data_IF_954454366204
#
_entry.id   IF_954454366204
#
_cell.length_a   1.000
_cell.length_b   1.000
_cell.length_c   1.000
_cell.angle_alpha   90.00
_cell.angle_beta   90.00
_cell.angle_gamma   90.00
#
_symmetry.space_group_name_H-M   'P 1'
#
loop_
_entity.id
_entity.type
_entity.pdbx_description
1 polymer ?
#
# COMPACT_ATOMS: atom_id res chain seq x y z
N UNK A 1 26.96 10.11 19.31
CA UNK A 1 26.67 8.54 17.64
C UNK A 1 26.95 7.78 18.23
N UNK A 2 25.18 7.36 18.60
CA UNK A 2 25.06 6.14 19.41
C UNK A 2 24.34 5.28 18.01
N UNK A 3 25.55 4.17 18.02
CA UNK A 3 25.31 3.22 16.68
C UNK A 3 24.43 2.65 16.92
N UNK A 4 22.09 2.69 16.44
CA UNK A 4 21.40 1.51 16.79
C UNK A 4 21.77 0.46 15.98
N UNK A 5 21.68 -0.29 17.29
CA UNK A 5 22.32 -1.82 16.93
C UNK A 5 21.67 -2.56 15.88
N UNK A 6 22.28 -3.09 15.14
CA UNK A 6 21.49 -3.82 13.57
C UNK A 6 20.30 -5.27 14.36
N UNK A 7 19.62 -4.80 13.68
CA UNK A 7 18.22 -5.68 14.42
C UNK A 7 17.86 -6.73 13.34
N UNK A 8 17.39 -8.28 13.53
CA UNK A 8 17.33 -9.04 12.58
C UNK A 8 15.73 -8.75 11.79
N UNK A 9 15.38 -9.31 11.25
CA UNK A 9 14.62 -8.59 9.90
C UNK A 9 12.68 -9.19 11.19
N UNK A 10 13.27 -10.45 11.67
CA UNK A 10 12.54 -10.97 12.13
C UNK A 10 11.97 -10.00 13.60
N UNK A 11 12.91 -9.88 14.40
CA UNK A 11 12.58 -9.08 15.91
C UNK A 11 11.36 -7.60 15.14
N UNK A 12 12.26 -7.13 13.82
CA UNK A 12 11.74 -6.04 13.54
C UNK A 12 9.95 -6.18 13.00
N UNK A 13 9.68 -7.32 12.52
CA UNK A 13 8.60 -7.79 11.89
C UNK A 13 7.53 -8.22 12.35
N UNK A 14 8.06 -8.81 13.53
CA UNK A 14 7.31 -9.08 14.58
C UNK A 14 6.61 -7.74 15.46
N UNK A 15 7.34 -7.07 15.70
CA UNK A 15 7.07 -5.78 16.51
C UNK A 15 6.06 -5.15 15.25
N UNK A 16 6.35 -4.55 14.31
CA UNK A 16 5.36 -4.29 13.37
C UNK A 16 3.97 -4.81 13.07
N UNK A 17 4.32 -5.80 13.23
CA UNK A 17 2.81 -6.98 12.83
C UNK A 17 2.04 -6.89 14.10
N UNK A 18 2.45 -6.96 15.02
CA UNK A 18 1.96 -6.67 16.85
C UNK A 18 1.28 -5.42 16.71
N UNK A 19 1.72 -4.71 16.24
CA UNK A 19 1.01 -3.03 16.39
C UNK A 19 0.35 -2.64 15.22
N UNK A 20 0.37 -3.45 14.15
CA UNK A 20 -0.59 -3.31 13.00
C UNK A 20 -2.07 -4.32 13.50
N UNK A 21 -1.70 -5.29 13.98
CA UNK A 21 -2.57 -6.41 14.49
C UNK A 21 -4.05 -5.74 15.81
N UNK A 22 -2.88 -4.96 16.74
CA UNK A 22 -3.80 -4.48 17.62
C UNK A 22 -4.61 -3.30 17.17
N UNK A 23 -4.85 -2.49 16.57
CA UNK A 23 -5.24 -1.66 16.08
C UNK A 23 -6.95 -2.23 15.17
N UNK A 24 -6.53 -3.33 14.29
CA UNK A 24 -7.36 -4.16 14.16
C UNK A 24 -8.40 -3.33 12.36
N UNK A 25 -9.98 -2.92 13.07
CA UNK A 25 -10.12 -2.67 11.72
C UNK A 25 -10.00 -1.12 11.36
N UNK A 26 -9.34 -0.44 12.18
CA UNK A 26 -9.07 0.83 12.45
C UNK A 26 -7.56 0.98 11.55
N UNK A 27 -6.78 0.00 11.53
CA UNK A 27 -5.28 -0.13 10.76
C UNK A 27 -4.92 0.93 11.62
N UNK A 28 -3.11 0.64 11.71
CA UNK A 28 -2.18 1.68 12.42
C UNK A 28 -1.54 2.62 10.90
N UNK A 29 -1.74 3.99 11.82
CA UNK A 29 -0.79 4.91 10.31
C UNK A 29 0.86 4.31 10.37
N UNK A 30 1.69 5.16 9.27
CA UNK A 30 2.57 4.61 9.13
C UNK A 30 3.92 4.40 10.74
N UNK A 31 2.98 5.95 11.23
CA UNK A 31 4.26 6.56 12.42
C UNK A 31 3.68 5.50 13.69
N UNK A 32 2.74 4.57 13.62
CA UNK A 32 2.30 3.98 14.86
C UNK A 32 2.29 2.35 14.36
N UNK A 33 2.76 1.66 13.05
CA UNK A 33 3.01 1.08 12.82
C UNK A 33 4.84 0.88 12.61
N UNK A 34 5.06 1.79 12.34
CA UNK A 34 7.25 1.88 12.62
C UNK A 34 7.45 2.29 14.03
N UNK A 35 6.76 2.63 14.85
CA UNK A 35 7.34 2.56 16.12
C UNK A 35 8.63 3.62 16.16
N UNK A 36 9.63 3.24 16.93
CA UNK A 36 10.98 3.66 17.06
C UNK A 36 11.84 3.09 15.63
N UNK A 37 11.32 2.65 14.96
CA UNK A 37 12.31 1.78 14.25
C UNK A 37 12.43 2.80 12.95
N UNK A 38 13.56 2.66 12.71
CA UNK A 38 14.54 3.32 11.41
C UNK A 38 13.84 2.93 10.47
N UNK A 39 13.99 4.03 9.07
CA UNK A 39 13.78 3.54 7.96
C UNK A 39 14.18 1.88 7.10
N UNK A 40 15.46 1.73 7.48
CA UNK A 40 15.98 0.69 7.19
C UNK A 40 15.58 -0.55 7.81
N UNK A 41 14.86 -0.40 9.21
CA UNK A 41 14.40 -1.30 9.83
C UNK A 41 12.82 -1.59 9.57
N UNK A 42 12.17 -0.50 9.42
CA UNK A 42 11.08 -0.71 8.63
C UNK A 42 10.68 -1.30 7.26
N UNK A 43 11.92 -1.24 6.89
CA UNK A 43 11.94 -1.80 5.35
C UNK A 43 11.88 -3.34 4.95
N UNK A 44 12.97 -3.63 6.19
CA UNK A 44 13.50 -4.93 6.16
C UNK A 44 12.68 -6.01 6.98
N UNK A 45 11.51 -5.43 8.16
CA UNK A 45 10.51 -5.88 8.64
C UNK A 45 9.45 -6.24 8.13
N UNK A 46 8.82 -5.14 7.42
CA UNK A 46 7.90 -5.27 6.38
C UNK A 46 8.08 -6.10 5.02
N UNK A 47 9.76 -6.60 5.12
CA UNK A 47 9.85 -7.70 3.82
C UNK A 47 9.83 -9.25 4.57
N UNK A 48 10.10 -8.98 5.87
CA UNK A 48 10.39 -10.30 6.46
C UNK A 48 8.64 -10.32 6.87
N UNK A 49 7.50 -9.46 7.10
CA UNK A 49 6.13 -9.89 7.06
C UNK A 49 5.46 -10.39 5.63
N UNK A 50 5.78 -9.36 4.85
CA UNK A 50 5.24 -10.31 3.37
C UNK A 50 5.80 -11.89 3.01
N UNK A 51 7.18 -12.13 3.02
CA UNK A 51 7.60 -13.26 2.65
C UNK A 51 7.22 -14.26 3.73
N UNK A 52 6.83 -14.04 4.92
CA UNK A 52 7.14 -15.16 5.96
C UNK A 52 5.96 -15.30 6.79
N UNK A 53 5.82 -13.56 7.28
CA UNK A 53 4.68 -13.71 8.29
C UNK A 53 3.38 -13.92 8.14
N UNK A 54 2.80 -13.04 6.94
CA UNK A 54 1.52 -13.23 6.08
C UNK A 54 1.41 -14.74 6.00
N UNK A 55 1.62 -15.51 5.86
CA UNK A 55 1.63 -17.06 5.38
C UNK A 55 1.44 -18.11 6.27
N UNK A 56 2.35 -17.81 7.60
CA UNK A 56 2.18 -18.28 8.71
C UNK A 56 0.76 -17.92 9.27
N UNK A 57 0.43 -16.71 9.62
CA UNK A 57 -1.17 -16.16 10.25
C UNK A 57 -1.98 -16.48 9.00
N UNK A 58 -1.90 -16.96 7.97
CA UNK A 58 -2.44 -16.62 6.90
C UNK A 58 -3.71 -15.58 6.97
N UNK A 59 -3.06 -14.10 6.46
CA UNK A 59 -3.41 -13.05 6.73
C UNK A 59 -3.13 -11.95 5.72
N UNK A 60 -3.57 -11.15 5.05
CA UNK A 60 -2.71 -10.08 4.31
C UNK A 60 -2.07 -9.16 4.85
N UNK A 61 -1.11 -8.33 4.54
CA UNK A 61 -0.32 -7.03 4.95
C UNK A 61 -0.38 -5.77 3.92
N UNK A 62 -1.67 -5.40 4.40
CA UNK A 62 -1.95 -4.26 3.26
C UNK A 62 -1.82 -2.99 3.74
N UNK A 63 -1.79 -2.01 2.43
CA UNK A 63 -1.38 -0.58 3.06
C UNK A 63 -2.81 -0.13 2.86
N UNK A 64 -3.56 0.54 2.64
CA UNK A 64 -4.69 1.14 2.65
C UNK A 64 -4.87 2.63 2.70
N UNK A 65 -4.71 3.84 1.74
CA UNK A 65 -4.67 4.54 2.21
C UNK A 65 -3.15 5.10 2.87
N UNK A 66 -3.24 5.75 4.18
CA UNK A 66 -2.32 6.17 5.27
C UNK A 66 -2.29 4.90 6.56
N UNK A 67 -2.87 4.05 5.95
CA UNK A 67 -2.90 2.86 7.18
C UNK A 67 -2.42 1.59 6.79
N UNK A 68 -1.82 0.89 7.31
CA UNK A 68 -1.55 -0.46 8.09
C UNK A 68 -2.49 -1.63 8.19
N UNK A 69 -2.81 -2.20 7.53
CA UNK A 69 -4.16 -3.41 8.09
C UNK A 69 -3.42 -4.82 8.12
N UNK A 70 -3.45 -6.06 9.19
CA UNK A 70 -3.01 -7.16 9.22
C UNK A 70 -4.22 -7.73 9.14
N UNK A 71 -4.82 -8.41 7.85
CA UNK A 71 -6.44 -9.56 7.78
C UNK A 71 -6.54 -9.95 6.81
N UNK A 72 -7.80 -10.12 6.81
CA UNK A 72 -8.57 -10.83 5.23
C UNK A 72 -9.13 -10.34 4.36
N UNK A 73 -9.14 -8.81 4.38
CA UNK A 73 -9.95 -8.25 3.88
C UNK A 73 -9.22 -7.96 2.50
N UNK A 74 -10.45 -8.45 1.25
CA UNK A 74 -10.20 -8.53 0.12
C UNK A 74 -9.92 -7.21 -0.88
N UNK A 75 -10.58 -6.39 -0.36
CA UNK A 75 -10.45 -4.94 -1.11
C UNK A 75 -9.89 -4.47 -0.28
N UNK A 76 -8.95 -4.14 0.66
CA UNK A 76 -7.88 -3.93 1.34
C UNK A 76 -6.62 -4.00 0.51
N UNK A 77 -6.50 -5.54 0.11
CA UNK A 77 -5.62 -6.02 -0.40
C UNK A 77 -5.45 -5.44 -1.91
N UNK A 78 -7.14 -5.40 -2.58
CA UNK A 78 -6.90 -5.39 -4.09
C UNK A 78 -6.63 -4.02 -4.45
N UNK A 79 -6.88 -3.04 -3.38
CA UNK A 79 -6.48 -1.96 -3.01
C UNK A 79 -5.08 -1.61 -2.92
N UNK A 80 -4.27 -2.10 -2.65
CA UNK A 80 -2.83 -1.93 -1.95
C UNK A 80 -1.82 -2.57 -3.28
N UNK A 81 -2.37 -3.80 -3.92
CA UNK A 81 -1.98 -4.25 -4.95
C UNK A 81 -2.22 -3.30 -6.10
N UNK A 82 -3.58 -2.91 -6.52
CA UNK A 82 -3.35 -1.83 -7.27
C UNK A 82 -2.33 -0.44 -7.30
N UNK A 83 -1.99 0.05 -5.85
CA UNK A 83 -1.91 1.02 -5.92
C UNK A 83 0.19 0.52 -6.17
N UNK A 84 0.44 -0.62 -5.52
CA UNK A 84 2.09 -1.05 -5.98
C UNK A 84 1.96 -0.90 -7.86
N UNK A 85 0.81 -1.94 -8.34
CA UNK A 85 0.82 -1.67 -9.51
C UNK A 85 1.06 -0.09 -10.59
N UNK A 86 0.68 0.92 -10.39
CA UNK A 86 0.25 1.88 -10.51
C UNK A 86 1.86 2.92 -10.21
N UNK A 87 2.52 2.34 -8.75
CA UNK A 87 3.40 3.09 -8.64
C UNK A 87 4.98 2.34 -9.92
N UNK A 88 4.29 1.19 -9.72
CA UNK A 88 5.37 0.28 -10.83
C UNK A 88 5.25 0.93 -12.18
N UNK A 89 4.10 1.37 -12.70
CA UNK A 89 3.91 1.74 -14.05
C UNK A 89 4.72 3.35 -14.06
N UNK A 90 4.29 4.11 -13.15
CA UNK A 90 4.71 5.79 -13.37
C UNK A 90 6.65 5.27 -13.07
N UNK A 91 6.92 4.53 -12.00
CA UNK A 91 8.27 4.61 -11.94
C UNK A 91 9.35 3.70 -13.56
N UNK A 92 8.71 3.14 -14.12
CA UNK A 92 8.95 2.78 -15.45
C UNK A 92 8.78 3.88 -16.78
N UNK A 93 7.92 4.32 -16.73
CA UNK A 93 7.62 5.02 -18.09
C UNK A 93 8.37 6.52 -17.45
N UNK A 94 8.42 7.27 -16.06
CA UNK A 94 9.71 7.88 -15.54
C UNK A 94 11.40 7.75 -16.41
N UNK A 95 11.70 6.01 -15.94
CA UNK A 95 13.06 5.49 -16.46
C UNK A 95 13.04 5.58 -17.98
N UNK A 96 11.93 4.97 -18.75
CA UNK A 96 12.06 5.16 -20.01
C UNK A 96 12.25 6.14 -20.61
N UNK A 97 11.61 7.26 -20.02
CA UNK A 97 11.86 8.85 -20.66
C UNK A 97 13.11 9.56 -19.65
N UNK A 98 13.63 9.38 -18.91
CA UNK A 98 14.63 9.84 -18.33
C UNK A 98 15.80 9.23 -18.84
N UNK A 99 16.09 7.78 -18.68
CA UNK A 99 17.36 7.24 -19.23
C UNK A 99 17.62 6.27 -20.24
N UNK A 100 16.91 6.44 -21.08
CA UNK A 100 16.77 5.64 -22.61
C UNK A 100 15.98 6.94 -23.59
N UNK A 101 15.21 7.42 -23.58
CA UNK A 101 15.12 8.10 -24.42
C UNK A 101 15.81 9.72 -24.68
N UNK A 102 16.58 9.67 -24.22
CA UNK A 102 17.88 10.78 -23.73
C UNK A 102 19.20 10.51 -24.69
N UNK A 103 18.76 9.07 -24.57
CA UNK A 103 20.46 8.66 -25.27
C UNK A 103 20.93 9.20 -26.79
N UNK A 104 22.31 9.52 -26.66
CA UNK A 104 22.63 9.57 -28.32
C UNK A 104 22.28 8.89 -29.52
N UNK A 105 21.99 9.44 -30.34
CA UNK A 105 21.75 8.66 -31.74
C UNK A 105 22.24 7.14 -31.59
N UNK A 106 24.15 7.29 -31.80
CA UNK A 106 24.84 6.07 -31.71
C UNK A 106 24.44 4.76 -30.80
N UNK A 107 24.17 5.30 -29.48
CA UNK A 107 23.83 4.42 -28.20
C UNK A 107 22.55 3.75 -28.40
N UNK A 108 21.65 4.39 -28.80
CA UNK A 108 20.38 4.15 -29.13
C UNK A 108 20.60 2.38 -30.02
N UNK A 109 21.09 3.03 -31.42
CA UNK A 109 21.09 1.82 -32.33
C UNK A 109 21.66 0.40 -32.00
N UNK A 110 22.31 0.74 -30.49
CA UNK A 110 23.00 -0.58 -29.97
C UNK A 110 22.02 -1.75 -28.76
N UNK A 111 22.37 -3.10 -29.14
CA UNK A 111 21.67 -4.19 -29.05
C UNK A 111 21.41 -4.01 -27.45
N UNK A 112 22.05 -3.49 -26.75
CA UNK A 112 21.84 -2.91 -25.58
C UNK A 112 20.44 -2.26 -25.07
N UNK A 113 20.86 -1.51 -25.69
CA UNK A 113 19.95 -0.09 -25.23
C UNK A 113 18.57 -0.59 -25.91
N UNK A 114 18.52 -0.91 -27.61
CA UNK A 114 17.13 -1.60 -27.87
C UNK A 114 16.73 -3.15 -27.15
N UNK A 115 17.23 -3.64 -26.26
CA UNK A 115 17.02 -4.51 -25.66
C UNK A 115 15.96 -4.37 -24.28
N UNK A 116 16.55 -2.87 -24.11
CA UNK A 116 16.63 -2.11 -22.61
C UNK A 116 14.76 -2.10 -22.94
N UNK A 117 15.06 -1.11 -24.27
CA UNK A 117 13.75 -0.10 -24.68
C UNK A 117 12.58 -1.45 -24.93
N UNK A 118 12.92 -2.49 -25.31
CA UNK A 118 11.70 -3.92 -25.65
C UNK A 118 11.39 -4.02 -24.51
N UNK A 119 12.09 -4.56 -23.21
CA UNK A 119 11.98 -5.01 -21.70
C UNK A 119 10.83 -3.87 -21.20
N UNK A 120 11.01 -2.44 -20.90
CA UNK A 120 10.63 -1.61 -20.62
C UNK A 120 9.03 -1.74 -21.06
N UNK A 121 8.94 -1.48 -22.79
CA UNK A 121 7.87 -1.54 -23.31
C UNK A 121 6.85 -2.77 -23.17
N UNK A 122 7.54 -3.85 -23.48
CA UNK A 122 7.25 -5.03 -22.88
C UNK A 122 6.43 -4.78 -21.00
N UNK A 123 6.98 -4.47 -20.35
CA UNK A 123 6.23 -4.21 -19.01
C UNK A 123 4.87 -3.51 -19.17
N UNK A 124 5.21 -2.36 -19.72
CA UNK A 124 4.40 -1.08 -19.98
C UNK A 124 2.72 -1.81 -20.22
N UNK A 125 3.00 -2.39 -21.58
CA UNK A 125 2.21 -3.22 -22.47
C UNK A 125 1.13 -4.22 -21.48
N UNK A 126 2.32 -5.17 -20.56
CA UNK A 126 1.54 -5.90 -19.75
C UNK A 126 0.40 -4.96 -18.46
N UNK A 127 0.91 -4.08 -18.57
CA UNK A 127 0.27 -3.49 -17.37
C UNK A 127 -1.16 -2.80 -17.95
N UNK A 128 -0.92 -1.82 -19.22
CA UNK A 128 -2.23 -1.26 -20.19
C UNK A 128 -3.36 -1.39 -20.02
N UNK A 129 -3.60 -2.96 -19.87
CA UNK A 129 -4.69 -3.91 -19.67
C UNK A 129 -5.39 -3.70 -18.66
N UNK A 130 -4.97 -4.20 -17.83
CA UNK A 130 -4.73 -3.90 -16.31
C UNK A 130 -4.92 -2.25 -15.73
N UNK A 131 -4.59 -1.60 -16.41
CA UNK A 131 -4.88 -0.10 -16.23
C UNK A 131 -5.83 0.25 -16.97
N UNK A 132 -6.59 -0.30 -17.63
CA UNK A 132 -8.03 -0.28 -18.25
C UNK A 132 -9.18 -1.06 -17.98
N UNK A 133 -8.70 -2.04 -16.81
CA UNK A 133 -9.48 -2.96 -16.18
C UNK A 133 -9.88 -2.24 -14.89
N UNK A 134 -9.55 -0.99 -14.17
CA UNK A 134 -9.68 0.19 -13.63
C UNK A 134 -8.80 0.03 -12.21
N UNK A 135 -7.29 -0.65 -12.02
CA UNK A 135 -6.62 -0.03 -11.20
C UNK A 135 -6.32 1.37 -11.15
N UNK A 136 -6.99 2.41 -12.32
CA UNK A 136 -7.50 3.13 -12.50
C UNK A 136 -7.61 4.64 -11.26
N UNK A 137 -7.05 5.24 -10.97
CA UNK A 137 -7.18 5.93 -9.83
C UNK A 137 -9.09 6.29 -9.34
N UNK A 138 -9.56 6.50 -10.49
CA UNK A 138 -11.15 7.34 -10.68
C UNK A 138 -11.57 5.26 -10.06
N UNK A 139 -11.58 4.39 -10.53
CA UNK A 139 -12.23 3.03 -10.47
C UNK A 139 -11.92 2.60 -9.18
N UNK A 140 -10.97 2.31 -8.79
CA UNK A 140 -10.27 2.59 -7.81
C UNK A 140 -11.13 3.66 -6.12
N UNK A 141 -11.15 4.80 -6.21
CA UNK A 141 -11.75 5.73 -5.87
C UNK A 141 -13.43 5.16 -5.94
N UNK A 142 -14.04 4.67 -7.02
CA UNK A 142 -14.91 4.49 -6.97
C UNK A 142 -15.60 3.07 -6.15
N UNK A 143 -14.96 2.09 -6.51
CA UNK A 143 -14.71 1.02 -5.74
C UNK A 143 -14.87 1.45 -3.96
N UNK A 144 -14.23 2.16 -3.63
CA UNK A 144 -14.02 2.85 -2.58
C UNK A 144 -15.47 3.74 -1.62
N UNK A 145 -16.14 4.52 -3.06
CA UNK A 145 -17.25 5.25 -2.22
C UNK A 145 -18.14 4.21 -2.07
N UNK A 146 -18.36 2.78 -2.64
CA UNK A 146 -19.43 2.14 -2.16
C UNK A 146 -18.81 1.43 -0.77
N UNK A 147 -17.70 1.30 -0.49
CA UNK A 147 -17.63 0.78 0.83
C UNK A 147 -17.64 1.32 1.88
N UNK A 148 -17.03 2.89 1.62
CA UNK A 148 -17.80 4.04 2.71
C UNK A 148 -19.75 4.01 3.00
N UNK A 149 -20.00 3.68 1.77
CA UNK A 149 -21.80 3.57 1.86
C UNK A 149 -22.42 2.46 2.46
N UNK A 150 -21.46 1.16 2.53
CA UNK A 150 -21.78 0.28 3.06
C UNK A 150 -21.88 0.22 4.63
N UNK A 151 -20.19 0.69 5.15
CA UNK A 151 -19.82 0.57 6.41
C UNK A 151 -20.61 1.81 6.97
N UNK A 152 -21.02 3.17 6.76
CA UNK A 152 -22.07 4.06 6.68
C UNK A 152 -23.74 3.07 6.81
N UNK A 153 -23.42 2.09 6.19
CA UNK A 153 -25.03 1.74 6.45
C UNK A 153 -25.39 0.90 7.08
N UNK A 154 -24.57 -0.44 7.81
CA UNK A 154 -24.28 -0.78 8.93
C UNK A 154 -24.07 0.18 10.53
N UNK A 155 -23.69 1.03 10.27
CA UNK A 155 -23.82 1.58 11.73
C UNK A 155 -25.32 1.95 12.50
N UNK A 156 -25.44 1.40 13.53
CA UNK A 156 -26.33 1.55 14.07
C UNK A 156 -26.93 3.34 14.31
N UNK A 157 -27.70 3.65 14.14
CA UNK A 157 -28.06 5.31 14.43
C UNK A 157 -28.42 5.37 15.69
N UNK A 158 -27.00 6.21 16.52
CA UNK A 158 -27.25 6.57 17.52
C UNK A 158 -28.90 6.90 18.29
N UNK A 159 -29.18 6.61 18.89
CA UNK A 159 -30.63 7.70 19.42
C UNK A 159 -30.14 8.76 20.26
N UNK A 160 -30.22 9.89 19.47
CA UNK A 160 -30.34 10.92 20.26
C UNK A 160 -31.40 10.93 21.17
N UNK A 161 -30.81 10.83 22.74
CA UNK A 161 -31.85 10.91 23.79
C UNK A 161 -31.54 12.25 24.37
N UNK A 162 -32.94 13.39 23.63
CA UNK A 162 -32.96 14.88 24.04
C UNK A 162 -33.72 14.46 25.45
N UNK A 163 -32.92 15.25 26.25
CA UNK A 163 -33.36 15.57 27.97
C UNK A 163 -34.43 16.56 27.62
N UNK A 164 -35.58 16.09 28.57
CA UNK A 164 -36.27 16.82 28.49
C UNK A 164 -35.76 18.33 29.81
N UNK A 165 -35.44 19.55 29.03
CA UNK A 165 -35.45 20.32 30.43
C UNK A 165 -36.47 20.96 30.93
N UNK A 166 -37.00 20.60 32.65
CA UNK A 166 -37.69 20.73 33.15
C UNK A 166 -37.49 21.97 34.02
N UNK A 167 -38.46 23.16 33.48
CA UNK A 167 -38.66 24.38 34.13
C UNK A 167 -39.61 24.28 34.79
N UNK A 168 -39.20 24.46 36.35
CA UNK A 168 -39.68 24.86 37.58
C UNK A 168 -40.11 26.01 37.68
N UNK A 169 -41.26 26.42 37.86
CA UNK A 169 -41.46 27.87 38.81
C UNK A 169 -40.87 28.40 39.85
#
# INVERSE_FOLDING_TARGET
MTRTRRRAAHDTGEEIWERVVATGEEGASMEEAKGDLTEAQWNLGKRWIKDYKCKDEEMSFARFRDHYFAGNEQEKSLYNLSDIFKEIDHKLARARRSLLEYLPPEAIGTYRVQLAFAQVDGILDLLDPMEKAGYSYDTAEEIYKHLEDEERADQPRAKSTKQPHGTTA
#
